data_IF_910063676677
#
_entry.id   IF_910063676677
#
_cell.length_a   1.000
_cell.length_b   1.000
_cell.length_c   1.000
_cell.angle_alpha   90.00
_cell.angle_beta   90.00
_cell.angle_gamma   90.00
#
_symmetry.space_group_name_H-M   'P 1'
#
loop_
_entity.id
_entity.type
_entity.pdbx_description
1 polymer ?
#
# COMPACT_ATOMS: atom_id res chain seq x y z
N UNK A 1 -62.90 9.24 36.38
CA UNK A 1 -62.60 8.30 35.01
C UNK A 1 -61.11 8.79 34.55
N UNK A 2 -60.16 8.19 35.13
CA UNK A 2 -58.61 8.90 34.79
C UNK A 2 -57.99 8.07 33.81
N UNK A 3 -58.15 8.14 32.46
CA UNK A 3 -57.28 7.41 31.21
C UNK A 3 -55.80 7.60 31.13
N UNK A 4 -54.79 7.00 31.54
CA UNK A 4 -53.64 6.44 31.23
C UNK A 4 -53.32 6.29 30.11
N UNK A 5 -52.47 6.91 29.39
CA UNK A 5 -51.94 6.76 28.10
C UNK A 5 -50.07 6.46 28.21
N UNK A 6 -49.66 5.28 28.09
CA UNK A 6 -48.80 4.61 28.02
C UNK A 6 -48.20 4.91 26.81
N UNK A 7 -46.70 5.54 26.92
CA UNK A 7 -46.09 5.72 25.57
C UNK A 7 -44.95 4.87 25.57
N UNK A 8 -45.13 4.54 24.26
CA UNK A 8 -43.55 3.12 24.19
C UNK A 8 -42.56 3.79 23.54
N UNK A 9 -41.59 3.90 24.25
CA UNK A 9 -40.62 4.77 23.75
C UNK A 9 -39.86 3.54 23.02
N UNK A 10 -40.28 3.47 21.00
CA UNK A 10 -39.16 2.57 20.78
C UNK A 10 -37.72 2.59 20.59
N UNK A 11 -37.12 2.01 21.24
CA UNK A 11 -35.31 2.08 20.66
C UNK A 11 -34.91 1.36 19.63
N UNK A 12 -34.70 2.19 18.42
CA UNK A 12 -34.80 2.34 17.30
C UNK A 12 -32.68 2.24 17.04
N UNK A 13 -32.14 0.58 17.86
CA UNK A 13 -30.64 0.28 17.79
C UNK A 13 -30.25 0.62 16.07
N UNK A 14 -29.59 1.33 16.16
CA UNK A 14 -28.81 1.61 15.13
C UNK A 14 -27.40 0.49 15.29
N UNK A 15 -27.73 -0.46 14.01
CA UNK A 15 -27.36 -1.74 13.43
C UNK A 15 -25.65 -1.11 13.03
N UNK A 16 -24.84 -0.95 13.85
CA UNK A 16 -23.14 0.14 12.93
C UNK A 16 -22.68 -1.21 12.01
N UNK A 17 -23.35 -1.97 10.94
CA UNK A 17 -22.69 -2.52 10.40
C UNK A 17 -20.98 -2.52 10.03
N UNK A 18 -20.18 -3.26 10.62
CA UNK A 18 -18.64 -2.82 10.45
C UNK A 18 -18.33 -2.63 8.90
N UNK A 19 -18.01 -1.82 8.39
CA UNK A 19 -17.87 -1.36 7.19
C UNK A 19 -16.84 -2.33 6.82
N UNK A 20 -16.53 -3.51 5.79
CA UNK A 20 -15.76 -4.44 5.49
C UNK A 20 -14.71 -3.43 4.68
N UNK A 21 -13.87 -2.99 5.48
CA UNK A 21 -12.68 -2.59 5.35
C UNK A 21 -12.24 -3.14 3.57
N UNK A 22 -11.69 -2.48 2.79
CA UNK A 22 -11.31 -2.94 1.46
C UNK A 22 -9.77 -2.91 2.01
N UNK A 23 -9.14 -3.83 1.43
CA UNK A 23 -7.57 -4.06 1.61
C UNK A 23 -6.63 -2.75 0.82
N UNK A 24 -5.82 -1.62 1.73
CA UNK A 24 -5.57 -0.81 0.79
C UNK A 24 -3.99 -0.86 0.77
N UNK A 25 -3.99 -2.01 1.44
CA UNK A 25 -2.28 -2.58 1.29
C UNK A 25 -1.90 -3.90 1.19
N UNK A 26 -0.87 -3.92 0.22
CA UNK A 26 -0.06 -4.91 -0.30
C UNK A 26 1.26 -5.22 0.55
N UNK A 27 1.31 -6.09 1.35
CA UNK A 27 2.53 -6.83 1.86
C UNK A 27 3.03 -7.79 1.33
N UNK A 28 4.61 -7.92 0.60
CA UNK A 28 4.96 -8.99 0.13
C UNK A 28 6.39 -8.91 0.86
N UNK A 29 6.69 -10.50 0.87
CA UNK A 29 7.66 -11.20 1.54
C UNK A 29 8.26 -11.36 0.25
N UNK A 30 9.92 -10.99 -0.40
CA UNK A 30 10.30 -11.45 -1.71
C UNK A 30 11.75 -12.37 -1.08
N UNK A 31 11.53 -13.65 -1.47
CA UNK A 31 12.74 -14.50 -0.62
C UNK A 31 14.21 -14.76 -2.40
N UNK A 32 15.16 -13.95 -1.81
CA UNK A 32 16.53 -13.63 -2.94
C UNK A 32 17.43 -14.91 -2.32
N UNK A 33 17.35 -15.24 -1.07
CA UNK A 33 18.11 -16.90 -0.80
C UNK A 33 18.94 -17.44 -2.03
N UNK A 34 17.95 -17.83 -2.76
CA UNK A 34 18.38 -18.93 -4.23
C UNK A 34 18.95 -18.56 -5.04
N UNK A 35 19.35 -17.42 -5.05
CA UNK A 35 20.44 -16.34 -5.82
C UNK A 35 21.30 -15.41 -5.03
N UNK A 36 21.79 -16.07 -3.71
CA UNK A 36 22.59 -15.55 -2.82
C UNK A 36 21.94 -14.06 -2.30
N UNK A 37 20.54 -13.97 -2.42
CA UNK A 37 20.94 -12.43 -1.84
C UNK A 37 20.05 -13.59 -0.88
N UNK A 38 19.25 -11.71 0.12
CA UNK A 38 18.61 -11.99 1.57
C UNK A 38 17.08 -11.67 1.66
N UNK A 39 16.44 -12.37 2.45
CA UNK A 39 14.60 -12.05 2.27
C UNK A 39 14.59 -10.23 2.46
N UNK A 40 13.45 -9.86 1.82
CA UNK A 40 13.36 -8.55 1.60
C UNK A 40 11.66 -8.52 1.89
N UNK A 41 11.29 -7.45 2.58
CA UNK A 41 10.36 -7.46 3.36
C UNK A 41 9.97 -5.97 2.62
N UNK A 42 8.64 -5.69 1.63
CA UNK A 42 7.94 -4.55 1.43
C UNK A 42 6.61 -4.24 1.60
N UNK A 43 5.97 -3.21 1.65
CA UNK A 43 4.58 -3.03 2.00
C UNK A 43 4.37 -1.85 0.90
N UNK A 44 3.42 -2.40 0.13
CA UNK A 44 3.12 -0.69 -0.69
C UNK A 44 1.32 -0.29 -0.73
N UNK A 45 0.94 0.53 -0.21
CA UNK A 45 -0.39 1.22 -0.14
C UNK A 45 -0.71 1.92 -1.17
N UNK A 46 -1.80 2.75 -2.02
CA UNK A 46 -2.25 3.28 -2.95
C UNK A 46 -3.13 3.65 -2.31
N UNK A 47 -3.04 5.15 -3.03
CA UNK A 47 -3.80 6.51 -2.19
C UNK A 47 -5.12 7.29 -3.38
N UNK A 48 -5.73 7.51 -3.00
CA UNK A 48 -6.55 7.96 -3.74
C UNK A 48 -7.20 7.02 -4.95
N UNK A 49 -7.57 5.80 -5.03
CA UNK A 49 -7.62 4.86 -5.86
C UNK A 49 -8.62 3.69 -5.29
N UNK A 50 -9.06 2.96 -6.10
CA UNK A 50 -10.11 1.72 -6.08
C UNK A 50 -8.87 0.58 -4.99
N UNK A 51 -9.47 0.20 -4.33
CA UNK A 51 -9.23 -0.93 -3.62
C UNK A 51 -8.75 -2.38 -4.59
N UNK A 52 -9.63 -2.41 -5.64
CA UNK A 52 -9.70 -3.64 -6.53
C UNK A 52 -8.00 -3.16 -7.57
N UNK A 53 -7.11 -2.08 -7.62
CA UNK A 53 -6.18 -1.99 -7.54
C UNK A 53 -5.35 -2.70 -6.85
N UNK A 54 -5.00 -2.38 -5.63
CA UNK A 54 -4.35 -3.73 -4.42
C UNK A 54 -4.74 -4.70 -4.87
N UNK A 55 -5.70 -5.22 -5.25
CA UNK A 55 -5.85 -6.96 -5.93
C UNK A 55 -5.20 -7.39 -6.58
N UNK A 56 -4.60 -6.73 -7.75
CA UNK A 56 -3.82 -6.55 -8.92
C UNK A 56 -2.38 -6.36 -8.08
N UNK A 57 -2.38 -5.93 -7.84
CA UNK A 57 -0.80 -5.52 -7.41
C UNK A 57 -0.69 -6.93 -6.26
N UNK A 58 -1.54 -6.91 -5.62
CA UNK A 58 -1.46 -8.29 -4.18
C UNK A 58 -1.67 -9.37 -4.95
N UNK A 59 -0.61 -9.86 -5.74
CA UNK A 59 -0.74 -11.89 -6.11
C UNK A 59 0.36 -12.29 -6.08
N UNK A 60 0.76 -13.57 -6.11
CA UNK A 60 2.04 -14.49 -6.10
C UNK A 60 2.45 -13.94 -7.30
N UNK A 61 3.97 -13.55 -7.20
CA UNK A 61 5.16 -13.09 -8.38
C UNK A 61 6.27 -13.74 -8.25
N UNK A 62 6.83 -14.24 -9.21
CA UNK A 62 8.06 -14.87 -9.66
C UNK A 62 8.23 -16.05 -9.92
N UNK A 63 9.09 -16.86 -10.11
CA UNK A 63 9.86 -18.12 -10.88
C UNK A 63 10.34 -18.83 -9.79
N UNK A 64 10.40 -19.84 -10.54
CA UNK A 64 11.87 -21.00 -9.38
C UNK A 64 12.89 -20.55 -8.53
N UNK A 65 13.38 -19.38 -8.97
CA UNK A 65 14.29 -18.37 -7.87
C UNK A 65 14.04 -17.63 -7.33
N UNK A 66 13.00 -17.04 -7.76
CA UNK A 66 12.13 -15.77 -6.96
C UNK A 66 11.30 -16.04 -6.58
N UNK A 67 10.65 -16.21 -5.10
CA UNK A 67 9.18 -16.05 -4.66
C UNK A 67 9.21 -15.19 -3.86
N UNK A 68 7.60 -14.36 -4.53
CA UNK A 68 7.24 -13.48 -3.74
C UNK A 68 5.59 -14.22 -2.50
N UNK A 69 5.70 -14.13 -1.82
CA UNK A 69 4.32 -14.27 -0.44
C UNK A 69 3.65 -12.93 -0.37
N UNK A 70 2.45 -12.87 -1.11
CA UNK A 70 1.71 -11.53 -0.81
C UNK A 70 0.48 -11.62 0.34
N UNK A 71 0.59 -10.56 1.14
CA UNK A 71 -0.69 -10.59 1.96
C UNK A 71 -1.44 -9.02 1.94
N UNK A 72 -3.00 -9.18 1.79
CA UNK A 72 -3.61 -8.01 1.86
C UNK A 72 -3.82 -7.69 3.01
N UNK A 73 -3.93 -6.10 3.32
CA UNK A 73 -3.54 -5.39 4.51
C UNK A 73 -4.32 -4.28 4.45
N UNK A 74 -5.48 -3.96 5.55
CA UNK A 74 -5.73 -2.06 6.12
C UNK A 74 -4.69 -1.60 5.52
N UNK A 75 -3.99 -1.65 6.10
CA UNK A 75 -2.69 -0.40 6.42
C UNK A 75 -1.34 -1.24 6.28
N UNK A 76 -0.36 -0.40 5.72
CA UNK A 76 1.41 -0.98 6.35
C UNK A 76 1.69 -0.49 7.54
N UNK A 77 2.39 -1.68 8.10
CA UNK A 77 2.75 -1.46 9.66
C UNK A 77 3.68 -0.34 9.73
N UNK A 78 3.62 0.08 10.90
CA UNK A 78 4.52 1.44 10.98
C UNK A 78 5.93 1.29 11.47
N UNK A 79 6.43 -0.04 11.56
CA UNK A 79 7.73 -0.10 12.11
C UNK A 79 8.59 0.02 10.75
N UNK A 80 8.65 0.72 9.26
CA UNK A 80 9.58 0.67 8.27
C UNK A 80 10.81 1.75 8.20
N UNK A 81 11.66 1.17 7.91
CA UNK A 81 13.04 1.73 7.58
C UNK A 81 12.94 3.00 6.72
N UNK A 82 11.95 2.66 5.50
CA UNK A 82 11.64 4.52 4.98
C UNK A 82 10.68 4.10 4.08
N UNK A 83 10.19 5.23 3.30
CA UNK A 83 9.06 4.84 2.28
C UNK A 83 9.36 5.98 1.13
N UNK A 84 9.05 5.02 0.26
CA UNK A 84 9.03 5.31 -0.79
C UNK A 84 7.88 6.34 -1.55
N UNK A 85 7.41 7.31 -1.66
CA UNK A 85 6.19 7.89 -2.24
C UNK A 85 6.12 8.38 -3.98
N UNK A 86 5.71 7.56 -5.13
CA UNK A 86 5.55 8.17 -6.27
C UNK A 86 4.24 8.02 -6.45
N UNK A 87 4.15 9.86 -7.23
CA UNK A 87 2.99 9.84 -8.05
C UNK A 87 2.45 9.10 -8.95
N UNK A 88 1.03 8.18 -8.39
CA UNK A 88 0.46 7.40 -9.64
C UNK A 88 0.96 7.55 -11.09
N UNK A 89 0.48 9.04 -11.67
CA UNK A 89 0.69 9.58 -12.61
C UNK A 89 2.30 9.30 -13.22
N UNK A 90 2.85 9.92 -12.68
CA UNK A 90 4.60 9.50 -12.48
C UNK A 90 4.73 7.80 -13.26
N UNK A 91 4.08 7.11 -12.03
CA UNK A 91 4.59 5.61 -12.21
C UNK A 91 4.48 5.06 -13.60
N UNK A 92 3.04 5.40 -13.66
CA UNK A 92 2.28 4.90 -15.09
C UNK A 92 3.05 5.64 -16.56
N UNK A 93 3.63 7.13 -16.19
CA UNK A 93 3.74 7.54 -17.32
C UNK A 93 5.65 6.82 -17.69
N UNK A 94 5.87 6.23 -16.40
CA UNK A 94 7.24 5.63 -16.88
C UNK A 94 6.92 4.50 -17.26
N UNK A 95 5.97 3.42 -16.65
CA UNK A 95 5.65 2.16 -17.52
C UNK A 95 5.76 2.44 -18.88
N UNK A 96 4.57 3.25 -19.30
CA UNK A 96 4.52 3.65 -20.21
C UNK A 96 5.43 3.67 -21.50
N UNK A 97 6.33 4.40 -20.88
CA UNK A 97 7.51 4.98 -21.89
C UNK A 97 8.12 3.78 -22.17
N UNK A 98 8.55 2.84 -21.26
CA UNK A 98 9.50 1.48 -21.11
C UNK A 98 8.36 0.35 -22.11
N UNK A 99 6.95 0.90 -22.35
CA UNK A 99 5.97 -0.40 -23.39
C UNK A 99 6.39 0.40 -24.69
N UNK A 100 6.45 1.67 -24.79
CA UNK A 100 6.91 2.19 -26.23
C UNK A 100 5.49 3.30 -26.54
N UNK A 101 4.61 3.28 -25.18
CA UNK A 101 3.40 4.25 -25.42
C UNK A 101 3.11 5.85 -24.87
N UNK A 102 2.36 6.47 -25.39
CA UNK A 102 2.27 7.72 -24.47
C UNK A 102 2.13 8.04 -23.29
N UNK A 103 3.56 8.75 -22.64
CA UNK A 103 3.49 9.49 -21.66
C UNK A 103 2.56 9.52 -20.61
N UNK A 104 1.64 10.85 -21.39
CA UNK A 104 0.18 11.36 -21.34
C UNK A 104 -0.73 10.98 -21.00
N UNK A 105 -0.50 9.43 -21.60
CA UNK A 105 -2.27 8.59 -21.32
C UNK A 105 -2.10 8.30 -19.92
N UNK A 106 -2.23 9.25 -18.99
CA UNK A 106 -2.69 9.01 -17.19
C UNK A 106 -4.15 9.93 -17.19
N UNK A 107 -4.32 9.93 -17.75
CA UNK A 107 -5.84 11.11 -17.96
C UNK A 107 -6.65 10.88 -16.33
N UNK A 108 -6.74 8.91 -16.80
CA UNK A 108 -7.93 8.79 -16.03
C UNK A 108 -6.71 8.53 -14.24
N UNK A 109 -6.01 8.83 -14.26
CA UNK A 109 -5.39 8.29 -12.70
C UNK A 109 -5.78 9.43 -11.79
N UNK A 110 -6.19 10.10 -11.10
CA UNK A 110 -6.44 11.22 -9.85
C UNK A 110 -5.11 11.61 -9.79
N UNK A 111 -5.36 13.13 -9.69
CA UNK A 111 -3.82 14.33 -9.31
C UNK A 111 -3.50 13.83 -8.15
N UNK A 112 -3.79 13.58 -7.30
CA UNK A 112 -3.36 12.95 -5.83
C UNK A 112 -3.37 11.63 -5.80
N UNK A 113 -3.60 10.85 -6.58
CA UNK A 113 -3.06 9.38 -6.29
C UNK A 113 -1.69 9.30 -6.61
N UNK A 114 -1.05 7.99 -5.24
CA UNK A 114 0.26 7.33 -5.11
C UNK A 114 0.26 6.85 -4.49
N UNK A 115 1.51 5.79 -5.38
CA UNK A 115 1.92 4.75 -4.44
C UNK A 115 3.07 4.82 -3.36
N UNK A 116 2.51 4.01 -2.10
CA UNK A 116 3.51 4.71 -0.87
C UNK A 116 4.52 2.65 -1.07
N UNK A 117 5.60 2.74 -1.39
CA UNK A 117 6.12 1.47 -0.96
C UNK A 117 7.09 1.60 0.73
N UNK A 118 6.72 0.73 1.45
CA UNK A 118 7.09 0.75 2.54
C UNK A 118 8.64 -0.31 3.10
N UNK A 119 9.49 0.25 3.36
CA UNK A 119 10.99 -0.81 3.25
C UNK A 119 10.97 -1.48 4.74
N UNK A 120 10.84 -2.80 5.13
CA UNK A 120 11.34 -3.00 6.67
C UNK A 120 12.74 -3.66 6.45
N UNK A 121 12.97 -4.83 5.67
CA UNK A 121 14.18 -5.75 5.87
C UNK A 121 14.49 -6.33 4.68
N UNK A 122 16.17 -6.21 4.62
CA UNK A 122 16.98 -6.79 3.39
C UNK A 122 16.28 -5.39 2.15
N UNK A 123 16.85 -4.39 2.61
CA UNK A 123 16.87 -2.93 1.75
C UNK A 123 17.86 -3.03 0.79
N UNK A 124 17.57 -2.67 -0.39
CA UNK A 124 18.75 -2.44 -1.06
C UNK A 124 19.48 -1.06 -0.58
N UNK A 125 21.04 -1.05 -0.98
CA UNK A 125 21.84 0.20 -0.18
C UNK A 125 21.35 1.44 -1.14
N UNK A 126 20.89 1.45 -2.07
CA UNK A 126 20.09 2.40 -3.05
C UNK A 126 19.08 2.81 -3.39
N UNK A 127 18.34 2.01 -2.13
CA UNK A 127 16.79 2.46 -2.71
C UNK A 127 16.51 3.50 -2.35
N UNK A 128 16.86 4.33 -1.96
CA UNK A 128 16.27 6.13 -1.94
C UNK A 128 16.69 6.93 -3.56
N UNK A 129 17.76 6.42 -3.70
CA UNK A 129 18.66 6.86 -5.06
C UNK A 129 17.15 6.24 -5.99
N UNK A 130 17.24 4.96 -6.37
CA UNK A 130 16.41 4.14 -6.63
C UNK A 130 14.71 4.90 -6.96
N UNK A 131 14.68 5.02 -5.75
CA UNK A 131 13.08 5.98 -5.49
C UNK A 131 13.46 7.44 -6.69
N UNK A 132 14.00 8.31 -6.36
CA UNK A 132 14.31 9.43 -6.76
C UNK A 132 14.35 8.94 -8.45
N UNK A 133 15.29 8.37 -8.83
CA UNK A 133 15.22 8.09 -10.18
C UNK A 133 13.65 7.80 -10.86
N UNK A 134 12.85 6.57 -9.98
CA UNK A 134 11.56 6.49 -10.38
C UNK A 134 10.79 7.69 -10.23
N UNK A 135 11.01 8.72 -10.14
CA UNK A 135 10.49 9.83 -9.60
C UNK A 135 9.45 10.11 -8.64
N UNK A 136 9.73 9.26 -7.51
CA UNK A 136 9.52 9.16 -5.73
C UNK A 136 10.27 10.47 -4.90
N UNK A 137 9.60 10.57 -3.77
CA UNK A 137 10.37 10.94 -3.01
C UNK A 137 10.48 9.86 -1.78
N UNK A 138 11.72 9.82 -0.98
CA UNK A 138 12.28 9.31 -0.22
C UNK A 138 12.53 9.73 1.01
N UNK A 139 11.52 9.10 2.15
CA UNK A 139 11.11 8.99 3.43
C UNK A 139 11.58 8.78 4.36
N UNK A 140 13.08 8.45 5.09
CA UNK A 140 13.74 7.58 6.08
C UNK A 140 12.80 7.56 7.00
N UNK A 141 12.82 6.56 8.08
CA UNK A 141 11.66 6.89 8.94
C UNK A 141 12.69 7.28 10.33
N UNK A 142 11.47 8.31 11.07
CA UNK A 142 12.37 8.00 12.28
C UNK A 142 12.98 7.42 13.27
N UNK A 143 14.52 7.55 13.03
CA UNK A 143 15.09 6.73 13.95
C UNK A 143 14.14 6.34 15.77
N UNK A 144 13.70 5.89 15.53
CA UNK A 144 13.24 4.96 17.16
C UNK A 144 14.23 5.73 18.41
N UNK A 145 13.34 5.94 19.52
CA UNK A 145 14.08 6.88 20.59
C UNK A 145 14.71 5.49 21.25
N UNK A 146 16.33 5.54 21.31
CA UNK A 146 16.88 3.97 22.09
C UNK A 146 16.60 4.49 23.17
N UNK A 147 15.62 3.00 23.34
CA UNK A 147 15.58 2.97 25.08
C UNK A 147 16.93 3.01 25.78
N UNK A 148 16.94 3.77 27.07
CA UNK A 148 18.19 3.59 27.82
C UNK A 148 17.79 2.68 29.22
#
# INVERSE_FOLDING_TARGET
MLRSTLAAAGFVGLLALPAAGHAQACRQTIDLTPMGGQKMVQCHEVTEMPSTMVDGMCRPTGNAQVQSVPEKLQKCPANYAGVCSTPLRTAQANINRMQGRPADDVSQIPEKAAIKAYFYEGMPPNVAEQCSRSGGTWTAAKAAPKKK
#
